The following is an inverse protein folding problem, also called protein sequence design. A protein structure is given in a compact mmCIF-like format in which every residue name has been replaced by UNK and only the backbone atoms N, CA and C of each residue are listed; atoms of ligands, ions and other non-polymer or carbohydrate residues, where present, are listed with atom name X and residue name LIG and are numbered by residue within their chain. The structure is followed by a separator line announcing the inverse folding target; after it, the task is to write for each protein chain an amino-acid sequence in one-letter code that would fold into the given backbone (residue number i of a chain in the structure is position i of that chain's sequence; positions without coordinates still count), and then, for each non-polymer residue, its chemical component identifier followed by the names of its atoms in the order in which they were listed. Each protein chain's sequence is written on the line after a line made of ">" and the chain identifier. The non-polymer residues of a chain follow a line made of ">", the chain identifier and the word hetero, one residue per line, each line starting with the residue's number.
data_IF_612868041987
#
_entry.id   IF_612868041987
#
_cell.length_a   1.000
_cell.length_b   1.000
_cell.length_c   1.000
_cell.angle_alpha   90.00
_cell.angle_beta   90.00
_cell.angle_gamma   90.00
#
_symmetry.space_group_name_H-M   'P 1'
#
loop_
_entity.id
_entity.type
_entity.pdbx_description
1 polymer ?
#
# COMPACT_ATOMS: atom_id res chain seq x y z
N UNK A 1 2.95 17.81 16.02
CA UNK A 1 1.75 16.33 16.31
C UNK A 1 1.77 16.30 14.95
N UNK A 2 1.18 16.86 13.74
CA UNK A 2 0.89 16.03 12.52
C UNK A 2 2.04 15.48 11.87
N UNK A 3 3.56 16.54 11.70
CA UNK A 3 4.63 16.22 11.34
C UNK A 3 4.90 14.40 11.65
N UNK A 4 4.66 14.13 12.66
CA UNK A 4 4.89 12.73 12.95
C UNK A 4 3.80 11.86 12.07
N UNK A 5 2.41 11.95 12.14
CA UNK A 5 1.51 11.48 11.26
C UNK A 5 2.11 11.00 9.99
N UNK A 6 2.12 11.92 9.24
CA UNK A 6 2.67 11.96 7.69
C UNK A 6 3.96 11.10 7.93
N UNK A 7 5.24 11.69 8.21
CA UNK A 7 6.15 10.57 8.02
C UNK A 7 5.82 9.05 8.59
N UNK A 8 5.39 8.95 9.28
CA UNK A 8 5.11 7.58 9.51
C UNK A 8 4.04 6.84 8.85
N UNK A 9 3.24 7.67 8.12
CA UNK A 9 2.42 7.39 6.46
C UNK A 9 3.50 7.41 5.56
N UNK A 10 4.56 7.50 5.34
CA UNK A 10 5.58 7.76 4.33
C UNK A 10 6.08 6.73 4.33
N UNK A 11 6.07 6.37 5.62
CA UNK A 11 7.51 4.71 5.98
C UNK A 11 6.29 3.38 5.80
N UNK A 12 5.28 3.55 6.20
CA UNK A 12 3.85 2.66 5.91
C UNK A 12 3.68 2.40 4.15
N UNK A 13 3.65 3.46 3.55
CA UNK A 13 3.69 3.79 2.17
C UNK A 13 4.55 2.99 1.44
N UNK A 14 6.17 3.43 1.99
CA UNK A 14 6.91 2.87 1.23
C UNK A 14 7.55 1.32 1.53
N UNK A 15 6.89 0.48 2.58
CA UNK A 15 6.90 -0.96 3.08
C UNK A 15 5.60 -1.54 2.33
N UNK A 16 4.56 -0.72 1.74
CA UNK A 16 3.64 -1.65 1.20
C UNK A 16 4.35 -1.14 -0.48
N UNK A 17 4.69 -0.35 -0.79
CA UNK A 17 4.87 -0.39 -2.09
C UNK A 17 6.03 -1.54 -2.50
N UNK A 18 7.13 -1.19 -1.43
CA UNK A 18 8.31 -2.54 -2.01
C UNK A 18 7.26 -4.05 -1.80
N UNK A 19 6.56 -4.70 -0.80
CA UNK A 19 6.70 -5.68 -0.75
C UNK A 19 5.27 -5.79 -1.99
N UNK A 20 4.83 -4.58 -2.72
CA UNK A 20 4.07 -5.08 -3.87
C UNK A 20 5.15 -5.35 -4.94
N UNK A 21 6.16 -4.55 -5.15
CA UNK A 21 7.02 -4.30 -6.14
C UNK A 21 7.85 -6.13 -6.41
N UNK A 22 7.70 -6.46 -5.39
CA UNK A 22 8.03 -7.62 -5.17
C UNK A 22 7.10 -9.19 -5.90
N UNK A 23 5.89 -8.98 -5.96
CA UNK A 23 4.72 -9.59 -6.38
C UNK A 23 3.94 -8.80 -7.64
N UNK A 24 3.59 -7.91 -7.74
CA UNK A 24 3.13 -7.12 -9.24
C UNK A 24 3.82 -7.51 -10.57
N UNK A 25 2.92 -7.88 -11.32
CA UNK A 25 3.61 -7.90 -13.02
C UNK A 25 3.47 -5.99 -13.27
N UNK A 26 3.13 -5.29 -12.85
CA UNK A 26 3.32 -4.00 -12.83
C UNK A 26 4.93 -3.58 -12.27
N UNK A 27 5.40 -2.63 -13.35
CA UNK A 27 6.28 -1.45 -12.96
C UNK A 27 5.87 -0.59 -11.51
N UNK A 28 6.95 -0.65 -10.51
CA UNK A 28 7.47 -0.06 -9.20
C UNK A 28 6.70 1.75 -9.59
N UNK A 29 5.73 2.05 -9.14
CA UNK A 29 5.98 3.30 -9.47
C UNK A 29 5.99 4.38 -8.04
N UNK A 30 6.39 3.37 -6.75
CA UNK A 30 7.20 4.64 -5.62
C UNK A 30 5.62 4.85 -5.06
N UNK A 31 6.01 4.97 -3.52
CA UNK A 31 5.32 5.94 -2.66
C UNK A 31 5.36 7.12 -2.90
N UNK A 32 4.11 8.02 -3.27
CA UNK A 32 3.93 9.54 -3.50
C UNK A 32 3.11 9.93 -2.64
N UNK A 33 3.36 11.38 -2.11
CA UNK A 33 2.34 12.22 -1.62
C UNK A 33 1.16 12.80 -2.41
N UNK A 34 0.30 13.07 -1.77
CA UNK A 34 -0.82 13.47 -2.40
C UNK A 34 -1.89 14.30 -1.86
N UNK A 35 -2.60 15.02 -2.16
CA UNK A 35 -4.00 15.90 -1.19
C UNK A 35 -5.10 15.48 -1.30
N UNK A 36 -5.22 13.58 -1.45
CA UNK A 36 -6.75 12.97 -1.08
C UNK A 36 -7.24 13.36 -0.34
N UNK A 37 -8.63 13.90 -0.65
CA UNK A 37 -9.55 14.14 0.45
C UNK A 37 -9.44 12.60 1.88
N UNK A 38 -9.83 11.49 1.92
CA UNK A 38 -9.06 10.69 2.57
C UNK A 38 -7.80 10.40 3.20
N UNK A 39 -6.72 11.43 2.60
CA UNK A 39 -5.43 11.07 3.30
C UNK A 39 -5.50 12.08 4.23
N UNK A 40 -5.90 13.13 4.05
CA UNK A 40 -5.96 14.29 4.56
C UNK A 40 -6.57 15.10 5.60
N UNK A 41 -7.84 13.94 5.46
CA UNK A 41 -9.03 14.39 7.24
C UNK A 41 -9.08 12.83 8.03
N UNK A 42 -8.35 12.11 7.60
CA UNK A 42 -7.88 11.13 8.29
C UNK A 42 -6.93 11.01 9.53
N UNK A 43 -7.14 11.33 10.67
CA UNK A 43 -6.41 11.66 12.07
C UNK A 43 -5.07 10.87 12.54
N UNK A 44 -5.18 9.86 11.72
CA UNK A 44 -4.31 8.33 12.34
C UNK A 44 -3.36 8.53 10.88
N UNK A 45 -2.60 7.26 10.97
CA UNK A 45 -1.48 6.90 9.86
C UNK A 45 -2.08 6.65 8.73
N UNK A 46 -2.17 6.62 7.44
CA UNK A 46 -3.57 6.08 6.47
C UNK A 46 -2.85 6.88 5.17
N UNK A 47 -2.64 5.51 4.33
CA UNK A 47 -1.78 5.44 2.85
C UNK A 47 -3.14 4.72 1.86
N UNK A 48 -2.72 5.34 0.87
CA UNK A 48 -3.77 5.47 -0.87
C UNK A 48 -2.95 3.82 -1.84
N UNK A 49 -3.76 3.00 -1.64
CA UNK A 49 -2.52 2.15 -2.58
C UNK A 49 -3.33 1.33 -3.56
N UNK A 50 -3.00 2.03 -4.79
CA UNK A 50 -3.11 2.08 -6.37
C UNK A 50 -3.02 0.15 -7.00
N UNK A 51 -3.37 -0.23 -6.86
CA UNK A 51 -3.00 -1.99 -6.96
C UNK A 51 -3.40 -2.27 -8.24
N UNK A 52 -3.70 -1.45 -9.53
CA UNK A 52 -3.60 -1.51 -10.34
C UNK A 52 -4.51 -1.05 -11.15
N UNK A 53 -4.31 -0.83 -13.08
CA UNK A 53 -5.25 0.02 -13.64
C UNK A 53 -5.91 -0.66 -14.40
N UNK A 54 -6.71 -0.51 -14.09
CA UNK A 54 -8.18 -0.65 -14.77
C UNK A 54 -8.19 -0.36 -16.05
N UNK A 55 -7.79 0.14 -16.44
CA UNK A 55 -7.56 0.97 -18.05
C UNK A 55 -6.17 0.20 -18.65
N UNK A 56 -5.67 -0.77 -18.21
CA UNK A 56 -4.77 -1.75 -18.64
C UNK A 56 -5.51 -3.26 -18.78
N UNK A 57 -6.22 -3.67 -20.14
CA UNK A 57 -7.12 -4.52 -20.43
C UNK A 57 -6.20 -6.12 -19.44
N UNK A 58 -4.84 -6.12 -19.59
CA UNK A 58 -3.65 -7.15 -18.57
C UNK A 58 -4.06 -7.05 -17.32
N UNK A 59 -4.02 -6.07 -17.17
CA UNK A 59 -4.33 -5.92 -15.73
C UNK A 59 -5.69 -5.95 -15.21
N UNK A 60 -6.82 -5.57 -15.42
CA UNK A 60 -7.92 -5.62 -15.84
C UNK A 60 -8.67 -7.00 -15.82
N UNK A 61 -7.85 -7.76 -16.49
CA UNK A 61 -8.12 -9.13 -16.40
C UNK A 61 -7.56 -10.02 -15.57
N UNK A 62 -6.21 -9.60 -14.76
CA UNK A 62 -5.06 -10.18 -13.07
C UNK A 62 -6.18 -9.95 -12.65
N UNK A 63 -6.64 -8.94 -12.42
CA UNK A 63 -7.71 -7.88 -11.60
C UNK A 63 -9.08 -8.89 -11.28
N UNK A 64 -9.68 -9.48 -11.94
CA UNK A 64 -10.78 -10.10 -12.06
C UNK A 64 -10.54 -12.10 -11.26
N UNK A 65 -9.12 -12.34 -11.31
CA UNK A 65 -8.85 -13.32 -11.22
C UNK A 65 -8.70 -13.30 -9.71
N UNK A 66 -8.95 -14.48 -8.91
CA UNK A 66 -9.28 -14.50 -7.33
C UNK A 66 -8.05 -14.65 -6.55
N UNK A 67 -7.30 -15.63 -7.01
CA UNK A 67 -5.95 -16.30 -6.60
C UNK A 67 -4.96 -14.83 -7.01
N UNK A 68 -5.32 -13.64 -7.87
CA UNK A 68 -4.52 -12.59 -7.84
C UNK A 68 -4.69 -11.81 -6.87
N UNK A 69 -6.16 -11.70 -6.38
CA UNK A 69 -6.67 -10.87 -5.92
C UNK A 69 -5.96 -11.04 -4.16
N UNK A 70 -5.99 -12.36 -4.16
CA UNK A 70 -5.38 -12.69 -2.48
C UNK A 70 -4.30 -13.17 -2.55
N UNK A 71 -3.22 -12.99 -3.09
CA UNK A 71 -2.17 -12.62 -3.01
C UNK A 71 -1.70 -11.04 -3.15
N UNK A 72 -2.71 -10.26 -3.67
CA UNK A 72 -2.33 -8.51 -3.60
C UNK A 72 -2.53 -8.62 -1.83
N UNK A 73 -3.67 -9.29 -1.19
CA UNK A 73 -4.26 -9.09 0.13
C UNK A 73 -2.98 -9.33 1.28
N UNK A 74 -2.79 -10.36 1.18
CA UNK A 74 -1.49 -11.20 1.52
C UNK A 74 -0.55 -10.48 1.57
N UNK A 75 -0.20 -9.62 0.68
CA UNK A 75 1.11 -8.78 0.31
C UNK A 75 0.54 -7.37 1.15
N UNK A 76 -0.42 -6.91 1.18
CA UNK A 76 -0.95 -5.60 1.86
C UNK A 76 -0.93 -6.08 3.01
N UNK A 77 -1.53 -7.65 3.56
CA UNK A 77 -1.22 -7.63 5.55
C UNK A 77 0.11 -8.16 5.98
N UNK A 78 0.82 -8.30 4.76
CA UNK A 78 2.35 -8.79 5.14
C UNK A 78 3.12 -7.46 5.16
N UNK A 79 3.07 -6.36 4.37
CA UNK A 79 3.40 -4.94 4.70
C UNK A 79 2.72 -4.17 6.18
N UNK A 80 1.58 -4.63 6.43
CA UNK A 80 0.85 -3.88 7.66
C UNK A 80 1.71 -4.69 8.92
N UNK A 81 1.81 -6.17 8.93
CA UNK A 81 2.53 -6.94 9.72
C UNK A 81 3.25 -6.53 10.17
N UNK A 82 4.63 -6.17 8.90
CA UNK A 82 5.86 -5.62 9.53
C UNK A 82 6.13 -4.43 9.96
N UNK A 83 5.58 -3.04 9.48
CA UNK A 83 5.17 -1.82 10.16
C UNK A 83 4.83 -2.29 11.26
N UNK A 84 4.09 -2.43 11.96
CA UNK A 84 3.75 -2.71 13.13
C UNK A 84 4.65 -3.83 14.06
N UNK A 85 5.19 -4.43 13.91
CA UNK A 85 6.70 -4.99 13.84
C UNK A 85 7.62 -4.08 14.48
N UNK A 86 7.59 -3.11 13.17
CA UNK A 86 8.89 -2.12 13.46
C UNK A 86 9.09 -1.18 14.61
N UNK A 87 7.67 -1.13 14.92
CA UNK A 87 7.04 0.27 15.43
C UNK A 87 6.87 -0.55 17.20
N UNK A 88 7.49 -2.06 17.20
CA UNK A 88 7.63 -2.32 18.50
C UNK A 88 5.82 -2.71 18.91
N UNK A 89 4.89 -2.98 18.07
CA UNK A 89 3.35 -2.85 18.30
C UNK A 89 2.65 -4.00 18.60
N UNK A 90 3.49 -5.09 17.74
CA UNK A 90 3.29 -6.46 17.88
C UNK A 90 4.59 -6.96 17.72
N UNK A 91 4.47 -8.16 18.63
CA UNK A 91 5.79 -9.58 18.72
C UNK A 91 5.65 -10.04 17.22
#
# INVERSE_FOLDING_TARGET
>A
NSTSVIEESRILAELVQENLAERLICPDRGAKSANFYVLKYTPMISVLVEVGFICNPNIEANLRDVEVREEISKTLCKAILQYLKQKNIIN
#
